data_IF_731421822848
#
_entry.id   IF_731421822848
#
_cell.length_a   1.000
_cell.length_b   1.000
_cell.length_c   1.000
_cell.angle_alpha   90.00
_cell.angle_beta   90.00
_cell.angle_gamma   90.00
#
_symmetry.space_group_name_H-M   'P 1'
#
loop_
_entity.id
_entity.type
_entity.pdbx_description
1 polymer ?
#
# COMPACT_ATOMS: atom_id res chain seq x y z
N UNK A 1 6.70 24.20 12.21
CA UNK A 1 6.17 23.55 12.23
C UNK A 1 6.58 22.49 13.33
N UNK A 2 5.73 21.73 14.13
CA UNK A 2 6.02 20.64 15.06
C UNK A 2 6.42 19.51 14.77
N UNK A 3 7.46 18.61 14.52
CA UNK A 3 7.47 17.49 13.99
C UNK A 3 7.92 16.48 15.06
N UNK A 4 7.07 15.40 14.94
CA UNK A 4 7.14 14.35 15.62
C UNK A 4 7.96 13.31 15.05
N UNK A 5 8.58 12.64 15.94
CA UNK A 5 10.18 11.89 16.48
C UNK A 5 9.47 10.77 15.07
N UNK A 6 8.60 10.36 14.79
CA UNK A 6 8.46 8.97 14.19
C UNK A 6 8.75 9.50 12.36
N UNK A 7 8.21 10.24 12.21
CA UNK A 7 8.16 11.10 11.02
C UNK A 7 9.45 11.38 10.62
N UNK A 8 10.41 11.84 11.26
CA UNK A 8 11.58 11.97 11.22
C UNK A 8 12.11 10.17 10.65
N UNK A 9 12.10 9.23 11.72
CA UNK A 9 12.47 8.40 11.07
C UNK A 9 12.02 7.24 9.98
N UNK A 10 11.16 7.40 9.71
CA UNK A 10 10.60 7.25 8.58
C UNK A 10 10.77 7.45 7.14
N UNK A 11 10.89 9.23 7.45
CA UNK A 11 11.37 9.39 6.31
C UNK A 11 13.02 9.41 5.77
N UNK A 12 13.74 9.45 6.63
CA UNK A 12 15.17 9.25 6.81
C UNK A 12 15.45 7.71 6.21
N UNK A 13 14.73 6.70 6.80
CA UNK A 13 14.80 5.26 6.38
C UNK A 13 14.27 5.26 4.74
N UNK A 14 13.21 5.79 4.44
CA UNK A 14 12.84 6.04 3.34
C UNK A 14 13.37 6.39 2.46
N UNK A 15 14.24 7.24 3.00
CA UNK A 15 15.74 8.50 1.60
C UNK A 15 16.49 7.45 1.63
N UNK A 16 17.25 6.32 2.65
CA UNK A 16 18.77 5.38 2.99
C UNK A 16 17.59 3.96 1.44
N UNK A 17 16.32 3.59 1.51
CA UNK A 17 16.28 2.61 0.86
C UNK A 17 16.08 3.19 -0.41
N UNK A 18 15.66 4.24 -1.17
CA UNK A 18 15.89 4.50 -2.18
C UNK A 18 17.36 5.23 -2.98
N UNK A 19 17.89 5.72 -1.49
CA UNK A 19 18.95 6.35 -2.50
C UNK A 19 20.22 5.54 -2.15
N UNK A 20 20.33 4.42 -1.27
CA UNK A 20 21.76 3.77 -0.80
C UNK A 20 21.21 2.28 -1.03
N UNK A 21 19.21 1.62 -1.47
CA UNK A 21 19.13 0.22 -1.44
C UNK A 21 19.17 0.10 0.28
N UNK A 22 19.76 0.48 1.18
CA UNK A 22 20.10 0.16 2.27
C UNK A 22 18.70 0.08 3.52
N UNK A 23 18.55 -0.91 4.08
CA UNK A 23 17.03 -1.15 4.45
C UNK A 23 17.36 -1.27 6.22
N UNK A 24 18.52 -1.01 6.80
CA UNK A 24 18.99 -0.91 8.22
C UNK A 24 18.25 -0.51 9.29
N UNK A 25 18.17 0.62 8.97
CA UNK A 25 17.18 2.12 9.90
C UNK A 25 15.94 1.91 10.45
N UNK A 26 15.42 1.28 9.65
CA UNK A 26 13.99 0.75 10.15
C UNK A 26 13.09 -0.62 9.46
N UNK A 27 13.58 -1.57 9.33
CA UNK A 27 12.61 -3.01 9.18
C UNK A 27 11.58 -3.39 9.47
N UNK A 28 11.03 -2.98 10.64
CA UNK A 28 9.83 -3.20 11.69
C UNK A 28 8.67 -2.82 10.80
N UNK A 29 8.75 -1.61 10.54
CA UNK A 29 7.42 -0.66 10.17
C UNK A 29 7.02 -0.97 8.40
N UNK A 30 7.94 -1.89 7.71
CA UNK A 30 7.65 -2.14 6.49
C UNK A 30 8.73 -1.35 5.08
N UNK A 31 8.82 -1.72 4.61
CA UNK A 31 9.47 -1.29 2.91
C UNK A 31 9.02 -0.13 2.40
N UNK A 32 7.34 -0.24 1.94
CA UNK A 32 7.24 0.56 1.48
C UNK A 32 6.31 1.96 1.94
N UNK A 33 5.93 1.86 3.22
CA UNK A 33 5.52 3.40 3.91
C UNK A 33 6.28 3.94 3.58
N UNK A 34 7.63 3.65 4.10
CA UNK A 34 8.56 4.56 4.29
C UNK A 34 8.98 5.07 2.52
N UNK A 35 9.15 4.12 1.40
CA UNK A 35 9.63 4.37 0.33
C UNK A 35 8.79 5.60 -0.39
N UNK A 36 7.06 5.82 -0.01
CA UNK A 36 5.92 6.20 -0.26
C UNK A 36 6.34 7.67 0.62
N UNK A 37 6.49 8.11 1.39
CA UNK A 37 6.58 9.07 1.68
C UNK A 37 8.14 9.59 1.89
N UNK A 38 9.19 8.70 1.32
CA UNK A 38 10.54 9.35 1.04
C UNK A 38 10.38 10.21 -0.84
N UNK A 39 9.51 9.31 -1.05
CA UNK A 39 9.45 9.34 -2.69
C UNK A 39 9.92 11.07 -3.07
N UNK A 40 8.65 11.90 -2.81
CA UNK A 40 8.78 13.89 -2.51
C UNK A 40 10.24 14.04 -2.63
N UNK A 41 11.07 13.54 -1.62
CA UNK A 41 12.36 14.15 -0.99
C UNK A 41 13.48 13.66 -2.32
N UNK A 42 13.19 12.63 -3.25
CA UNK A 42 14.01 12.43 -4.15
C UNK A 42 14.36 13.49 -5.15
N UNK A 43 13.29 14.49 -5.22
CA UNK A 43 13.66 15.45 -5.94
C UNK A 43 14.39 16.73 -5.19
N UNK A 44 14.85 16.40 -4.46
CA UNK A 44 15.73 17.52 -3.41
C UNK A 44 16.98 17.29 -3.63
N UNK A 45 17.51 18.25 -3.43
CA UNK A 45 19.16 18.07 -3.07
C UNK A 45 19.62 17.40 -1.52
N UNK A 46 19.48 16.95 -1.09
CA UNK A 46 19.61 16.48 0.29
C UNK A 46 21.25 15.79 0.72
N UNK A 47 21.71 16.49 1.75
CA UNK A 47 22.91 15.85 2.31
C UNK A 47 22.43 14.92 2.92
N UNK A 48 23.48 13.49 2.86
CA UNK A 48 23.19 12.20 3.60
C UNK A 48 24.51 12.21 4.64
N UNK A 49 24.92 11.65 5.65
CA UNK A 49 25.47 11.37 6.62
C UNK A 49 26.51 10.30 5.92
N UNK A 50 27.94 10.59 6.06
CA UNK A 50 28.81 9.66 5.78
C UNK A 50 28.93 8.16 5.68
N UNK A 51 29.33 7.34 5.27
CA UNK A 51 29.35 5.80 5.62
C UNK A 51 29.98 5.50 6.46
N UNK A 52 31.08 6.11 7.57
CA UNK A 52 31.70 6.24 8.43
C UNK A 52 31.02 6.73 9.70
N UNK A 53 29.95 7.03 9.26
CA UNK A 53 29.27 8.04 10.39
C UNK A 53 28.82 6.59 11.63
N UNK A 54 28.99 6.51 13.06
CA UNK A 54 29.12 5.55 13.57
C UNK A 54 27.48 5.09 14.15
N UNK A 55 26.92 6.50 14.14
CA UNK A 55 25.20 6.70 13.90
C UNK A 55 24.06 5.66 12.61
N UNK A 56 25.18 6.12 11.43
CA UNK A 56 24.59 4.67 10.36
C UNK A 56 25.58 3.71 10.67
N UNK A 57 26.25 3.31 10.64
CA UNK A 57 27.04 1.78 11.17
C UNK A 57 26.63 0.94 11.97
N UNK A 58 25.71 1.63 13.21
CA UNK A 58 24.85 1.05 14.06
C UNK A 58 23.60 1.00 13.81
N UNK A 59 23.38 1.56 12.69
CA UNK A 59 21.89 2.09 12.57
C UNK A 59 20.99 2.07 13.30
N UNK A 60 21.62 3.57 14.56
CA UNK A 60 20.59 3.90 15.14
C UNK A 60 19.78 5.18 14.26
N UNK A 61 18.86 4.87 13.98
CA UNK A 61 17.34 5.15 13.00
C UNK A 61 17.41 7.04 13.74
N UNK A 62 16.98 6.86 15.02
CA UNK A 62 16.55 8.15 15.83
C UNK A 62 17.71 8.91 15.41
N UNK A 63 19.02 8.79 16.06
CA UNK A 63 20.06 9.59 15.66
C UNK A 63 20.68 9.88 14.38
N UNK A 64 20.40 9.18 13.35
CA UNK A 64 20.98 9.35 11.92
C UNK A 64 19.73 10.42 11.64
N UNK A 65 18.77 10.24 11.79
CA UNK A 65 17.26 10.71 11.62
C UNK A 65 17.51 12.41 12.13
N UNK A 66 17.86 12.34 13.35
CA UNK A 66 18.32 13.84 14.15
C UNK A 66 19.53 14.35 13.22
N UNK A 67 20.64 13.97 12.82
CA UNK A 67 21.48 14.54 12.05
C UNK A 67 21.13 14.70 10.57
N UNK A 68 20.20 13.86 9.83
CA UNK A 68 19.82 13.90 8.60
C UNK A 68 18.89 15.49 8.65
N UNK A 69 17.73 15.65 9.63
CA UNK A 69 16.98 16.94 9.25
C UNK A 69 17.02 18.02 9.80
N UNK A 70 18.16 18.36 11.04
CA UNK A 70 19.07 19.26 11.70
C UNK A 70 20.23 19.35 12.07
N UNK A 71 20.92 18.68 11.63
CA UNK A 71 22.56 19.00 11.84
C UNK A 71 23.14 18.77 10.14
N UNK A 72 22.47 18.59 9.27
CA UNK A 72 23.44 18.13 7.99
C UNK A 72 23.04 19.78 7.06
N UNK A 73 22.15 20.66 7.72
CA UNK A 73 21.88 21.23 6.86
C UNK A 73 20.65 21.78 5.66
N UNK A 74 19.92 20.46 5.96
CA UNK A 74 19.27 20.05 4.81
C UNK A 74 17.94 20.85 4.84
N UNK A 75 16.98 21.60 3.99
CA UNK A 75 15.84 22.38 4.18
C UNK A 75 14.77 21.92 5.09
N UNK A 76 14.74 21.58 6.05
CA UNK A 76 13.88 21.21 7.01
C UNK A 76 12.01 21.17 7.12
N UNK A 77 11.75 22.50 6.27
CA UNK A 77 10.46 22.92 6.16
C UNK A 77 10.03 22.56 4.58
N UNK A 78 11.25 22.10 3.48
CA UNK A 78 10.56 21.91 2.49
C UNK A 78 10.64 20.15 2.16
N UNK A 79 11.63 19.38 3.27
CA UNK A 79 11.41 18.03 3.30
C UNK A 79 10.21 17.63 3.90
N UNK A 80 9.63 18.51 5.21
CA UNK A 80 8.05 17.81 5.57
C UNK A 80 7.45 18.28 4.69
N UNK A 81 7.13 19.06 4.32
CA UNK A 81 6.02 19.25 3.05
C UNK A 81 5.97 18.77 1.91
N UNK A 82 7.02 18.30 1.40
CA UNK A 82 7.29 17.45 0.45
C UNK A 82 6.92 15.77 0.84
N UNK A 83 7.13 15.76 1.96
CA UNK A 83 6.98 13.95 3.18
C UNK A 83 5.24 14.62 3.24
N UNK A 84 4.56 15.55 4.32
CA UNK A 84 2.76 15.21 4.33
C UNK A 84 2.04 15.90 3.10
N UNK A 85 2.94 15.99 1.70
CA UNK A 85 2.22 16.26 0.90
C UNK A 85 1.95 14.65 -0.23
N UNK A 86 3.14 13.40 -0.09
CA UNK A 86 3.20 11.85 -0.16
C UNK A 86 2.03 11.67 0.16
N UNK A 87 1.97 11.72 2.13
CA UNK A 87 0.80 10.99 2.27
C UNK A 87 -0.67 11.45 2.53
N UNK A 88 -0.68 12.66 1.99
CA UNK A 88 -1.80 13.88 2.23
C UNK A 88 -2.26 12.72 0.44
N UNK A 89 -1.53 12.86 -0.32
CA UNK A 89 -2.08 11.99 -1.90
C UNK A 89 -2.72 10.62 -1.38
N UNK A 90 -1.62 9.73 -0.43
CA UNK A 90 -1.93 8.43 -0.27
C UNK A 90 -3.18 8.51 -0.05
N UNK A 91 -3.59 9.37 1.52
CA UNK A 91 -5.07 9.84 1.77
C UNK A 91 -6.29 9.72 0.86
N UNK A 92 -6.00 10.89 0.16
CA UNK A 92 -6.63 10.76 -1.20
C UNK A 92 -7.12 9.38 -1.53
N UNK A 93 -6.11 8.95 -2.06
CA UNK A 93 -5.93 7.75 -2.62
C UNK A 93 -7.13 6.84 -1.55
N UNK A 94 -6.92 6.69 -0.79
CA UNK A 94 -7.47 5.41 0.04
C UNK A 94 -9.24 6.02 0.10
N UNK A 95 -9.44 7.39 0.08
CA UNK A 95 -10.86 7.60 0.18
C UNK A 95 -11.59 7.79 -1.43
N UNK A 96 -10.84 7.64 -2.34
CA UNK A 96 -11.12 7.40 -4.14
C UNK A 96 -11.54 5.86 -3.68
N UNK A 97 -10.29 5.21 -3.29
CA UNK A 97 -10.73 3.39 -3.07
C UNK A 97 -12.26 3.36 -2.51
N UNK A 98 -12.29 3.93 -0.82
CA UNK A 98 -13.41 3.70 -0.32
C UNK A 98 -15.02 4.39 -1.56
N UNK A 99 -14.88 5.17 -2.03
CA UNK A 99 -16.10 6.14 -2.76
C UNK A 99 -16.01 4.59 -4.13
N UNK A 100 -14.90 4.28 -4.58
CA UNK A 100 -15.01 3.56 -5.65
C UNK A 100 -15.72 2.12 -5.38
N UNK A 101 -15.08 1.74 -4.13
CA UNK A 101 -15.78 0.23 -4.05
C UNK A 101 -17.03 0.52 -3.42
N UNK A 102 -17.56 1.11 -2.77
CA UNK A 102 -19.06 1.00 -2.43
C UNK A 102 -19.89 1.92 -3.30
N UNK A 103 -19.46 2.37 -4.36
CA UNK A 103 -20.32 2.79 -5.86
C UNK A 103 -20.00 1.60 -6.59
N UNK A 104 -19.53 0.72 -6.62
CA UNK A 104 -19.15 -0.68 -6.93
C UNK A 104 -20.34 -1.69 -6.36
N UNK A 105 -20.76 -1.56 -5.55
CA UNK A 105 -21.72 -2.79 -4.67
C UNK A 105 -22.86 -1.98 -4.54
N UNK A 106 -22.79 -0.54 -3.82
CA UNK A 106 -24.90 0.46 -4.00
C UNK A 106 -24.89 1.34 -4.41
N UNK A 107 -24.06 1.47 -5.44
CA UNK A 107 -24.76 2.78 -6.69
C UNK A 107 -24.04 3.96 -6.14
N UNK A 108 -24.38 4.92 -7.03
CA UNK A 108 -23.43 5.82 -7.15
C UNK A 108 -23.99 6.43 -5.56
N UNK A 109 -24.98 7.05 -5.19
CA UNK A 109 -25.26 7.74 -3.68
C UNK A 109 -24.94 7.37 -2.47
N UNK A 110 -24.60 5.53 -2.63
CA UNK A 110 -23.73 5.13 -1.11
C UNK A 110 -22.56 5.46 -1.47
N UNK A 111 -21.73 5.39 -2.53
CA UNK A 111 -20.37 5.81 -2.75
C UNK A 111 -20.39 7.16 -2.09
N UNK A 112 -20.83 8.03 -2.68
CA UNK A 112 -21.04 9.74 -1.53
C UNK A 112 -20.99 10.05 -0.40
N UNK A 113 -22.02 8.99 0.41
CA UNK A 113 -22.10 8.82 1.40
C UNK A 113 -21.22 8.46 1.89
N UNK A 114 -20.64 7.35 1.76
CA UNK A 114 -19.52 6.26 2.31
C UNK A 114 -18.24 7.35 2.29
N UNK A 115 -17.99 8.18 0.95
CA UNK A 115 -17.07 9.20 0.95
C UNK A 115 -17.55 10.30 2.31
N UNK A 116 -18.39 10.95 2.35
CA UNK A 116 -18.91 11.88 3.23
C UNK A 116 -18.02 11.34 4.56
N UNK A 117 -18.72 10.26 5.03
CA UNK A 117 -18.59 9.72 6.27
C UNK A 117 -17.02 9.70 6.60
N UNK A 118 -16.10 8.91 5.51
CA UNK A 118 -14.31 8.79 5.20
C UNK A 118 -13.67 10.25 5.66
N UNK A 119 -14.41 11.38 5.18
CA UNK A 119 -13.97 12.49 4.95
C UNK A 119 -13.73 13.40 6.36
N UNK A 120 -14.86 12.55 7.09
CA UNK A 120 -15.15 13.58 8.33
C UNK A 120 -14.99 12.40 9.65
N UNK A 121 -14.18 11.04 9.34
CA UNK A 121 -13.48 10.64 9.77
C UNK A 121 -12.85 10.85 10.58
N UNK A 122 -12.52 11.14 12.40
CA UNK A 122 -11.33 11.82 12.84
C UNK A 122 -9.79 10.73 12.90
N UNK A 123 -10.56 9.84 12.83
CA UNK A 123 -9.50 8.61 12.38
C UNK A 123 -8.58 8.76 11.32
N UNK A 124 -9.01 8.81 10.16
CA UNK A 124 -8.78 9.03 8.88
C UNK A 124 -8.12 10.48 8.64
N UNK A 125 -8.42 11.59 9.16
CA UNK A 125 -7.95 12.92 9.02
C UNK A 125 -6.59 12.99 9.71
N UNK A 126 -6.72 12.30 11.04
CA UNK A 126 -5.36 12.21 12.10
C UNK A 126 -4.32 11.49 11.31
N UNK A 127 -4.39 10.20 10.79
CA UNK A 127 -3.42 9.60 9.95
C UNK A 127 -3.37 10.17 8.64
N UNK A 128 -3.82 10.48 7.97
CA UNK A 128 -3.58 11.08 7.10
C UNK A 128 -2.54 12.52 6.84
N UNK A 129 -2.88 13.21 8.27
CA UNK A 129 -1.97 14.30 7.83
C UNK A 129 -0.98 13.96 8.49
N UNK A 130 -0.24 12.98 9.19
CA UNK A 130 1.06 11.90 9.57
C UNK A 130 1.45 10.95 8.71
N UNK A 131 3.42 11.06 8.86
CA UNK A 131 3.68 10.34 7.83
C UNK A 131 3.96 9.12 8.55
N UNK A 132 2.94 8.00 8.38
CA UNK A 132 2.87 7.14 9.42
C UNK A 132 2.62 5.60 8.39
N UNK A 133 2.61 4.83 8.59
CA UNK A 133 2.69 3.44 8.18
C UNK A 133 1.48 2.94 7.61
N UNK A 134 0.43 3.38 9.02
CA UNK A 134 -1.25 2.86 8.91
C UNK A 134 -1.76 3.40 7.95
N UNK A 135 -1.76 4.58 6.92
CA UNK A 135 -2.46 4.65 5.76
C UNK A 135 -2.04 4.10 4.47
N UNK A 136 -0.96 3.85 4.93
CA UNK A 136 -0.27 2.75 3.75
C UNK A 136 -0.78 1.73 3.91
N UNK A 137 -0.48 0.91 4.70
CA UNK A 137 -1.07 -0.56 4.84
C UNK A 137 -3.01 -0.57 4.51
N UNK A 138 -3.74 0.47 5.19
CA UNK A 138 -5.06 0.59 4.56
C UNK A 138 -4.93 0.77 3.25
N UNK A 139 -4.49 1.17 2.52
CA UNK A 139 -4.74 1.77 1.49
C UNK A 139 -4.30 0.42 0.65
N UNK A 140 -3.16 -0.25 0.76
CA UNK A 140 -2.86 -1.73 0.06
C UNK A 140 -3.78 -2.52 0.60
N UNK A 141 -4.39 -2.60 2.02
CA UNK A 141 -4.94 -3.65 2.09
C UNK A 141 -6.80 -3.39 1.09
N UNK A 142 -7.20 -2.26 0.98
CA UNK A 142 -8.23 -2.04 0.66
C UNK A 142 -7.99 -1.85 -0.97
N UNK A 143 -6.92 -1.65 -1.37
CA UNK A 143 -6.91 -1.84 -2.80
C UNK A 143 -6.80 -3.64 -3.18
N UNK A 144 -6.19 -4.35 -2.66
CA UNK A 144 -5.42 -5.62 -2.87
C UNK A 144 -7.18 -6.30 -2.49
N UNK A 145 -8.02 -6.05 -1.57
CA UNK A 145 -9.69 -6.75 -1.93
C UNK A 145 -10.20 -5.92 -2.78
N UNK A 146 -9.92 -4.96 -3.61
CA UNK A 146 -10.54 -4.78 -4.19
C UNK A 146 -10.66 -5.41 -5.48
N UNK A 147 -8.74 -5.08 -5.69
CA UNK A 147 -8.73 -5.81 -7.14
C UNK A 147 -8.68 -7.45 -7.40
N UNK A 148 -9.01 -8.19 -5.72
CA UNK A 148 -9.46 -9.31 -5.92
C UNK A 148 -10.64 -9.60 -5.85
N UNK A 149 -11.43 -8.96 -5.05
CA UNK A 149 -13.17 -9.00 -5.50
C UNK A 149 -13.56 -8.98 -7.14
N UNK A 150 -12.71 -8.17 -7.69
CA UNK A 150 -12.95 -7.81 -9.27
C UNK A 150 -12.23 -8.58 -10.11
N UNK A 151 -11.47 -9.24 -9.69
CA UNK A 151 -10.63 -10.48 -10.41
C UNK A 151 -11.85 -11.41 -10.34
N UNK A 152 -12.33 -12.00 -9.36
CA UNK A 152 -12.80 -13.07 -9.17
C UNK A 152 -14.57 -13.02 -9.94
N UNK A 153 -14.52 -12.01 -10.32
CA UNK A 153 -16.06 -11.44 -11.17
C UNK A 153 -15.63 -11.58 -12.77
N UNK A 154 -14.45 -10.57 -13.37
CA UNK A 154 -13.92 -10.26 -14.49
C UNK A 154 -12.50 -10.90 -14.57
N UNK A 155 -11.92 -12.13 -14.94
CA UNK A 155 -10.28 -11.84 -15.69
C UNK A 155 -9.94 -11.68 -16.43
N UNK A 156 -8.87 -10.57 -16.12
CA UNK A 156 -8.63 -9.88 -17.28
C UNK A 156 -6.87 -9.68 -16.60
N UNK A 157 -6.18 -10.00 -17.89
CA UNK A 157 -4.60 -9.57 -17.74
C UNK A 157 -4.20 -8.02 -16.33
N UNK A 158 -5.29 -7.29 -17.11
CA UNK A 158 -5.34 -6.13 -15.81
C UNK A 158 -5.78 -6.06 -14.50
N UNK A 159 -6.15 -7.24 -14.42
CA UNK A 159 -6.89 -7.50 -13.24
C UNK A 159 -6.01 -8.43 -12.59
N UNK A 160 -5.69 -9.08 -13.12
CA UNK A 160 -4.11 -10.09 -12.27
C UNK A 160 -3.47 -9.79 -12.33
N UNK A 161 -2.47 -8.49 -12.64
CA UNK A 161 -1.50 -7.65 -12.23
C UNK A 161 -1.94 -6.51 -11.37
N UNK A 162 -2.81 -5.27 -10.89
CA UNK A 162 -3.31 -5.36 -10.18
C UNK A 162 -3.73 -6.11 -9.22
N UNK A 163 -4.16 -7.08 -8.66
CA UNK A 163 -4.21 -7.77 -7.25
C UNK A 163 -2.83 -8.82 -6.94
N UNK A 164 -1.75 -8.80 -7.88
CA UNK A 164 -0.11 -9.19 -7.90
C UNK A 164 0.25 -7.81 -7.20
N UNK A 165 -0.11 -6.90 -7.92
CA UNK A 165 0.71 -5.58 -7.11
C UNK A 165 0.26 -5.57 -5.85
N UNK A 166 -1.14 -5.04 -5.79
CA UNK A 166 -1.48 -4.63 -4.34
C UNK A 166 -1.42 -5.83 -3.06
N UNK A 167 -2.18 -7.03 -3.57
CA UNK A 167 -1.07 -8.30 -2.67
C UNK A 167 0.49 -8.05 -2.04
N UNK A 168 1.37 -7.45 -3.05
CA UNK A 168 2.57 -8.07 -2.99
C UNK A 168 2.71 -5.98 -2.11
N UNK A 169 1.81 -5.16 -2.64
CA UNK A 169 2.15 -4.07 -1.61
C UNK A 169 1.82 -4.36 -0.26
N UNK A 170 0.76 -4.83 0.11
CA UNK A 170 0.42 -5.37 1.64
C UNK A 170 1.20 -5.83 2.48
N UNK A 171 1.86 -7.01 1.64
CA UNK A 171 3.65 -7.68 2.49
C UNK A 171 4.29 -6.47 2.56
N UNK A 172 4.57 -5.97 1.50
CA UNK A 172 6.14 -4.78 1.86
C UNK A 172 5.37 -3.75 2.55
N UNK A 173 4.39 -3.39 3.22
CA UNK A 173 3.63 -2.61 3.29
C UNK A 173 4.06 -2.74 5.34
N UNK A 174 3.45 -3.72 5.98
CA UNK A 174 3.88 -4.39 7.06
C UNK A 174 3.55 -5.93 7.33
N UNK A 175 4.19 -6.08 8.51
CA UNK A 175 4.12 -8.27 8.78
C UNK A 175 2.75 -8.33 9.10
N UNK A 176 1.65 -7.10 9.28
CA UNK A 176 0.37 -7.22 9.97
C UNK A 176 -0.74 -7.24 8.98
N UNK A 177 -0.05 -7.06 7.33
CA UNK A 177 -0.23 -7.87 6.25
C UNK A 177 -0.90 -8.93 6.43
N UNK A 178 -0.45 -9.70 6.60
CA UNK A 178 -0.69 -11.33 6.56
C UNK A 178 -2.17 -11.33 6.92
N UNK A 179 -2.59 -10.00 7.66
CA UNK A 179 -4.73 -10.34 8.01
C UNK A 179 -5.26 -10.02 6.47
N UNK A 180 -4.63 -9.47 5.40
CA UNK A 180 -5.35 -9.78 4.32
C UNK A 180 -5.27 -11.47 3.60
N UNK A 181 -4.64 -12.36 4.10
CA UNK A 181 -5.35 -14.22 3.91
C UNK A 181 -6.39 -14.28 4.47
N UNK A 182 -6.88 -13.87 5.71
CA UNK A 182 -8.25 -14.50 6.05
C UNK A 182 -9.58 -13.54 5.59
N UNK A 183 -9.33 -12.05 5.25
CA UNK A 183 -10.24 -11.53 4.56
C UNK A 183 -10.46 -12.18 3.26
N UNK A 184 -9.05 -12.35 1.93
CA UNK A 184 -9.40 -13.15 0.86
C UNK A 184 -9.99 -14.13 1.01
N UNK A 185 -9.50 -15.10 1.92
CA UNK A 185 -10.75 -16.43 2.15
C UNK A 185 -12.04 -16.25 2.41
N UNK A 186 -12.25 -15.25 3.41
CA UNK A 186 -13.71 -15.20 3.31
C UNK A 186 -14.74 -14.66 2.21
N UNK A 187 -13.73 -13.62 1.70
CA UNK A 187 -14.18 -13.58 -0.21
C UNK A 187 -14.31 -14.48 -1.20
N UNK A 188 -13.70 -15.33 -1.31
CA UNK A 188 -13.87 -16.68 -2.03
C UNK A 188 -14.70 -17.66 -1.39
N UNK A 189 -14.86 -17.80 -0.19
CA UNK A 189 -16.13 -18.58 0.29
C UNK A 189 -17.37 -17.95 0.39
N UNK A 190 -17.21 -16.56 0.16
CA UNK A 190 -18.79 -15.88 0.23
C UNK A 190 -19.02 -15.82 -1.56
N UNK A 191 -17.88 -15.93 -2.54
CA UNK A 191 -17.99 -15.82 -3.72
C UNK A 191 -18.47 -17.31 -4.29
N UNK A 192 -18.16 -18.87 -3.41
CA UNK A 192 -18.54 -19.71 -3.81
C UNK A 192 -19.77 -20.75 -3.41
N UNK A 193 -20.04 -19.48 -2.15
CA UNK A 193 -22.10 -19.37 -1.61
C UNK A 193 -22.87 -18.90 -2.62
N UNK A 194 -22.10 -17.63 -3.11
CA UNK A 194 -22.97 -16.97 -4.59
C UNK A 194 -22.87 -16.98 -5.64
N UNK A 195 -22.49 -18.20 -6.13
CA UNK A 195 -22.09 -18.23 -7.81
C UNK A 195 -22.34 -17.49 -8.63
N UNK A 196 -22.30 -16.12 -9.09
CA UNK A 196 -22.05 -15.54 -10.50
C UNK A 196 -21.55 -16.34 -11.60
N UNK A 197 -21.83 -15.68 -12.67
CA UNK A 197 -21.28 -16.52 -14.19
C UNK A 197 -19.66 -15.97 -13.45
N UNK A 198 -18.65 -16.29 -13.73
CA UNK A 198 -17.56 -16.29 -14.28
C UNK A 198 -17.04 -15.24 -15.45
N UNK A 199 -16.57 -14.51 -16.16
CA UNK A 199 -15.95 -13.85 -17.05
C UNK A 199 -14.79 -13.85 -17.31
N UNK A 200 -13.95 -14.62 -18.58
CA UNK A 200 -12.20 -14.77 -18.54
C UNK A 200 -12.15 -14.10 -19.93
N UNK A 201 -11.77 -12.88 -19.42
CA UNK A 201 -11.35 -12.17 -21.20
C UNK A 201 -9.71 -12.18 -21.07
N UNK A 202 -8.89 -13.15 -21.41
CA UNK A 202 -7.90 -13.55 -21.60
C UNK A 202 -7.32 -13.23 -22.92
N UNK A 203 -7.56 -11.63 -23.46
CA UNK A 203 -7.53 -11.74 -25.11
C UNK A 203 -7.97 -11.01 -25.46
N UNK A 204 -8.57 -11.51 -27.10
CA UNK A 204 -9.81 -11.28 -27.87
C UNK A 204 -10.95 -12.35 -27.26
N UNK A 205 -10.77 -13.26 -26.79
CA UNK A 205 -11.64 -13.93 -26.73
C UNK A 205 -12.88 -14.22 -25.39
N UNK A 206 -13.74 -13.96 -25.32
CA UNK A 206 -14.46 -13.83 -23.65
C UNK A 206 -15.42 -15.02 -22.83
N UNK A 207 -14.78 -15.91 -22.54
CA UNK A 207 -15.30 -17.22 -21.93
C UNK A 207 -16.44 -17.24 -21.05
N UNK A 208 -17.15 -17.41 -20.57
CA UNK A 208 -18.50 -17.56 -19.87
C UNK A 208 -18.71 -18.50 -19.08
N UNK A 209 -18.25 -19.09 -17.80
CA UNK A 209 -18.12 -20.28 -17.01
C UNK A 209 -19.16 -19.71 -15.71
N UNK A 210 -20.45 -20.89 -16.26
CA UNK A 210 -21.45 -21.36 -15.64
C UNK A 210 -21.45 -22.59 -14.59
N UNK A 211 -20.41 -23.48 -14.54
CA UNK A 211 -20.96 -24.73 -14.03
C UNK A 211 -19.79 -24.15 -12.62
N UNK A 212 -20.66 -24.14 -11.68
CA UNK A 212 -19.94 -24.29 -10.06
C UNK A 212 -18.40 -24.96 -9.91
N UNK A 213 -18.10 -26.13 -10.34
CA UNK A 213 -17.44 -26.85 -10.11
C UNK A 213 -15.82 -26.12 -10.84
N UNK A 214 -15.99 -25.74 -11.87
CA UNK A 214 -15.62 -24.95 -12.78
C UNK A 214 -15.10 -23.40 -12.05
N UNK A 215 -15.75 -22.60 -11.62
CA UNK A 215 -15.46 -21.42 -10.56
C UNK A 215 -14.70 -21.75 -9.93
N UNK A 216 -15.31 -22.67 -8.75
CA UNK A 216 -14.30 -23.24 -7.37
C UNK A 216 -13.02 -23.49 -8.15
N UNK A 217 -12.58 -24.43 -9.35
CA UNK A 217 -11.38 -24.69 -9.74
C UNK A 217 -10.95 -23.29 -10.05
N UNK A 218 -11.28 -22.61 -10.92
CA UNK A 218 -10.73 -21.54 -11.72
C UNK A 218 -10.43 -20.33 -10.56
N UNK A 219 -11.07 -20.29 -9.54
CA UNK A 219 -11.26 -18.97 -8.64
C UNK A 219 -10.01 -19.71 -7.44
N UNK A 220 -10.14 -20.62 -6.86
CA UNK A 220 -8.57 -21.26 -6.62
C UNK A 220 -7.40 -21.34 -6.88
N UNK A 221 -7.65 -21.80 -8.64
CA UNK A 221 -6.52 -21.96 -8.91
C UNK A 221 -5.60 -20.24 -9.11
N UNK A 222 -6.34 -18.93 -9.15
CA UNK A 222 -6.01 -17.41 -9.61
C UNK A 222 -5.81 -17.28 -8.13
N UNK A 223 -6.15 -17.52 -6.94
CA UNK A 223 -6.36 -17.51 -5.63
C UNK A 223 -4.68 -17.85 -5.31
N UNK A 224 -4.24 -18.84 -5.61
CA UNK A 224 -3.23 -19.61 -5.77
C UNK A 224 -1.57 -18.76 -6.16
N UNK A 225 -2.21 -18.86 -7.58
CA UNK A 225 -1.07 -17.71 -8.60
C UNK A 225 -1.11 -16.18 -7.98
N UNK A 226 -2.00 -15.84 -7.83
CA UNK A 226 -1.67 -14.66 -7.22
C UNK A 226 -0.83 -14.22 -6.21
N UNK A 227 -2.06 -14.98 -5.06
CA UNK A 227 -0.61 -15.20 -3.63
C UNK A 227 0.83 -15.28 -4.14
N UNK A 228 1.11 -16.70 -4.47
CA UNK A 228 2.53 -16.96 -5.21
C UNK A 228 3.32 -15.91 -5.96
N UNK A 229 2.77 -15.08 -7.01
CA UNK A 229 3.02 -14.41 -7.43
C UNK A 229 3.91 -12.69 -6.85
N UNK A 230 2.55 -12.62 -5.34
CA UNK A 230 2.55 -11.39 -4.63
C UNK A 230 3.62 -11.92 -4.29
N UNK A 231 4.57 -12.74 -3.66
CA UNK A 231 5.19 -13.05 -3.01
C UNK A 231 6.44 -12.75 -4.06
N UNK A 232 6.54 -13.26 -5.30
CA UNK A 232 7.89 -12.61 -6.23
C UNK A 232 7.88 -11.27 -6.01
N UNK A 233 7.19 -10.72 -6.46
CA UNK A 233 7.14 -9.01 -6.22
C UNK A 233 7.91 -8.28 -4.76
N UNK A 234 7.73 -9.49 -3.63
CA UNK A 234 8.58 -8.87 -2.64
C UNK A 234 9.80 -9.38 -2.55
N UNK A 235 10.36 -10.26 -3.47
CA UNK A 235 11.89 -10.71 -3.53
C UNK A 235 12.25 -10.14 -4.92
N UNK A 236 11.44 -9.01 -5.95
CA UNK A 236 11.87 -8.50 -6.72
C UNK A 236 12.22 -7.36 -6.48
N UNK A 237 11.59 -6.42 -5.41
CA UNK A 237 11.39 -5.13 -4.89
C UNK A 237 11.89 -4.54 -4.06
#
# INVERSE_FOLDING_TARGET
MGVTADEVVHLTAGYSYWKLNDYRLQPENGTLPMRIAALPLMALDLRWPPADDPWWRHALGNHVGDNFFFNLGNPLDRMLLAARTGIALLGAFTLWLIWRWTRGLFGTTAGFCALALAVFCPALLAHGALATSDMAITAALLAAVTAFWRLLHLVTWWRIALAILAGGAVLLAKMSGLLAAPMLALLLVFRWLRPAPLILRLGGSAHRLRRRGAIIAVTSALTVATAAASLGVVWGG
#
